data_IF_624384235892
#
_entry.id   IF_624384235892
#
_cell.length_a   1.000
_cell.length_b   1.000
_cell.length_c   1.000
_cell.angle_alpha   90.00
_cell.angle_beta   90.00
_cell.angle_gamma   90.00
#
_symmetry.space_group_name_H-M   'P 1'
#
loop_
_entity.id
_entity.type
_entity.pdbx_description
1 polymer ?
#
# COMPACT_ATOMS: atom_id res chain seq x y z
N UNK A 1 6.29 22.88 -1.36
CA UNK A 1 6.69 21.05 -0.96
C UNK A 1 5.12 21.14 -1.17
N UNK A 2 4.36 20.21 -1.27
CA UNK A 2 3.33 19.67 -1.68
C UNK A 2 2.39 19.23 0.20
N UNK A 3 1.30 19.32 0.44
CA UNK A 3 0.92 19.05 1.15
C UNK A 3 0.16 18.04 1.23
N UNK A 4 0.24 17.24 2.68
CA UNK A 4 -0.23 15.93 2.74
C UNK A 4 -1.35 15.98 3.46
N UNK A 5 -2.24 16.62 2.57
CA UNK A 5 -3.70 16.92 3.61
C UNK A 5 -4.59 16.69 2.46
N UNK A 6 -5.82 15.65 3.07
CA UNK A 6 -6.54 14.70 1.56
C UNK A 6 -7.59 15.89 1.10
N UNK A 7 -7.80 15.84 0.36
CA UNK A 7 -9.14 16.59 -0.64
C UNK A 7 -10.26 16.47 0.22
N UNK A 8 -10.81 15.99 1.26
CA UNK A 8 -11.39 15.06 1.84
C UNK A 8 -12.23 16.07 2.92
N UNK A 9 -13.36 16.83 3.03
CA UNK A 9 -13.53 17.43 4.46
C UNK A 9 -14.03 16.51 5.55
N UNK A 10 -13.81 16.89 6.72
CA UNK A 10 -13.84 16.29 7.81
C UNK A 10 -15.17 15.50 8.49
N UNK A 11 -15.96 16.11 7.59
CA UNK A 11 -17.43 15.81 7.91
C UNK A 11 -17.36 14.08 6.90
N UNK A 12 -17.01 14.39 5.59
CA UNK A 12 -17.42 13.51 4.34
C UNK A 12 -16.23 12.23 4.99
N UNK A 13 -14.89 12.76 5.42
CA UNK A 13 -13.91 11.42 5.96
C UNK A 13 -14.47 10.93 6.99
N UNK A 14 -15.11 10.85 8.29
CA UNK A 14 -15.90 10.52 9.19
C UNK A 14 -16.87 9.53 8.85
N UNK A 15 -18.03 10.13 7.64
CA UNK A 15 -18.74 8.89 7.55
C UNK A 15 -18.03 8.21 6.13
N UNK A 16 -17.41 8.17 5.82
CA UNK A 16 -16.05 7.33 4.70
C UNK A 16 -15.51 6.73 5.46
N UNK A 17 -14.75 6.90 6.69
CA UNK A 17 -14.37 5.92 7.43
C UNK A 17 -14.86 5.10 8.31
N UNK A 18 -15.98 5.35 8.66
CA UNK A 18 -17.40 4.14 9.03
C UNK A 18 -17.27 3.36 7.52
N UNK A 19 -17.26 3.40 6.82
CA UNK A 19 -17.55 2.53 5.20
C UNK A 19 -16.80 1.93 5.47
N UNK A 20 -15.25 2.24 5.33
CA UNK A 20 -13.49 1.57 4.86
C UNK A 20 -13.64 0.88 5.91
N UNK A 21 -13.90 0.92 7.69
CA UNK A 21 -14.12 0.04 8.39
C UNK A 21 -15.05 -1.13 8.22
N UNK A 22 -16.09 -1.24 7.94
CA UNK A 22 -17.47 -1.83 7.77
C UNK A 22 -16.69 -2.51 6.13
N UNK A 23 -16.37 -2.40 5.45
CA UNK A 23 -16.40 -3.28 3.49
C UNK A 23 -15.38 -4.65 4.15
N UNK A 24 -15.94 -5.15 3.59
CA UNK A 24 -15.81 -6.74 2.88
C UNK A 24 -15.87 -6.76 1.84
N UNK A 25 -14.56 -7.45 1.04
CA UNK A 25 -14.80 -8.65 -0.25
C UNK A 25 -14.68 -9.70 0.29
N UNK A 26 -15.73 -10.20 -0.68
CA UNK A 26 -16.45 -11.70 -0.50
C UNK A 26 -16.49 -11.81 0.64
N UNK A 27 -17.00 -11.53 1.39
CA UNK A 27 -17.02 -11.73 2.44
C UNK A 27 -15.89 -11.68 3.53
N UNK A 28 -14.72 -11.12 3.45
CA UNK A 28 -13.73 -11.28 4.01
C UNK A 28 -13.72 -9.68 3.77
N UNK A 29 -13.23 -9.68 5.13
CA UNK A 29 -12.45 -7.75 5.59
C UNK A 29 -11.54 -7.24 4.64
N UNK A 30 -11.92 -6.40 3.98
CA UNK A 30 -11.06 -5.18 2.98
C UNK A 30 -10.62 -4.02 3.30
N UNK A 31 -10.30 -3.62 4.38
CA UNK A 31 -10.00 -2.06 4.73
C UNK A 31 -9.83 -1.26 3.82
N UNK A 32 -9.87 -1.31 2.56
CA UNK A 32 -9.56 -0.37 1.54
C UNK A 32 -10.59 0.65 0.95
N UNK A 33 -9.98 1.82 1.12
CA UNK A 33 -10.56 2.88 0.46
C UNK A 33 -11.29 2.72 -0.94
N UNK A 34 -12.42 3.03 -1.34
CA UNK A 34 -13.11 2.53 -2.52
C UNK A 34 -12.52 3.33 -3.22
N UNK A 35 -11.92 4.64 -3.41
CA UNK A 35 -11.03 5.32 -4.31
C UNK A 35 -9.85 5.02 -4.37
N UNK A 36 -9.54 4.43 -3.49
CA UNK A 36 -8.30 3.72 -3.98
C UNK A 36 -7.92 2.34 -4.37
N UNK A 37 -8.95 1.91 -4.12
CA UNK A 37 -9.68 0.58 -5.27
C UNK A 37 -9.52 0.45 -6.67
N UNK A 38 -10.19 2.11 -6.55
CA UNK A 38 -10.61 2.83 -8.59
C UNK A 38 -8.93 3.17 -8.58
N UNK A 39 -8.40 3.71 -7.89
CA UNK A 39 -6.70 4.02 -8.07
C UNK A 39 -5.94 2.77 -8.70
N UNK A 40 -6.19 1.48 -7.57
CA UNK A 40 -5.77 0.18 -8.30
C UNK A 40 -5.82 -0.33 -9.12
N UNK A 41 -7.14 0.09 -9.61
CA UNK A 41 -7.49 -0.42 -11.12
C UNK A 41 -7.13 0.33 -12.17
N UNK A 42 -6.55 1.46 -12.31
CA UNK A 42 -5.93 2.31 -13.19
C UNK A 42 -4.36 2.04 -13.01
N UNK A 43 -4.17 2.27 -12.07
CA UNK A 43 -2.34 1.21 -11.50
C UNK A 43 -2.43 -0.07 -12.32
N UNK A 44 -2.95 -0.87 -12.06
CA UNK A 44 -2.44 -2.10 -12.06
C UNK A 44 -2.84 -2.29 -13.67
N UNK A 45 -3.55 -1.69 -14.38
CA UNK A 45 -3.84 -1.76 -16.23
C UNK A 45 -2.50 -1.54 -16.46
N UNK A 46 -2.31 -0.02 -16.12
CA UNK A 46 -1.07 0.57 -16.80
C UNK A 46 0.51 0.08 -16.44
N UNK A 47 0.56 -0.36 -15.30
CA UNK A 47 1.57 -0.48 -14.66
C UNK A 47 1.69 -2.30 -15.38
N UNK A 48 0.87 -2.84 -15.50
CA UNK A 48 0.84 -4.65 -15.26
C UNK A 48 2.24 -5.07 -14.79
N UNK A 49 2.14 -5.25 -13.23
CA UNK A 49 3.28 -5.65 -12.57
C UNK A 49 3.11 -7.20 -12.48
N UNK A 50 4.52 -7.68 -12.18
CA UNK A 50 4.75 -9.04 -12.47
C UNK A 50 4.66 -9.50 -10.56
N UNK A 51 4.88 -8.07 -10.21
CA UNK A 51 4.31 -8.73 -8.20
C UNK A 51 3.58 -7.70 -8.14
N UNK A 52 2.26 -8.08 -7.27
CA UNK A 52 1.54 -7.21 -6.03
C UNK A 52 2.07 -8.00 -4.80
N UNK A 53 2.82 -6.96 -3.50
CA UNK A 53 3.17 -7.69 -2.78
C UNK A 53 2.62 -6.77 -1.62
N UNK A 54 1.46 -7.02 -0.52
CA UNK A 54 1.25 -6.22 0.45
C UNK A 54 1.96 -6.42 1.55
N UNK A 55 1.98 -5.42 2.28
CA UNK A 55 2.68 -5.37 3.62
C UNK A 55 1.55 -5.09 4.63
N UNK A 56 0.88 -5.89 5.51
CA UNK A 56 -0.48 -5.51 5.95
C UNK A 56 -1.75 -6.43 5.74
N UNK A 57 -1.68 -8.25 5.93
CA UNK A 57 -2.74 -8.64 5.20
C UNK A 57 -3.86 -8.45 6.03
N UNK A 58 -3.88 -8.35 7.22
CA UNK A 58 -5.12 -8.51 8.38
C UNK A 58 -5.97 -9.81 8.24
N UNK A 59 -7.09 -9.61 7.66
CA UNK A 59 -7.71 -10.93 7.09
C UNK A 59 -7.44 -11.38 5.85
N UNK A 60 -6.84 -10.60 5.05
CA UNK A 60 -6.76 -11.49 3.83
C UNK A 60 -7.47 -10.92 2.56
N UNK A 61 -8.64 -10.06 2.67
CA UNK A 61 -9.08 -9.17 1.81
C UNK A 61 -8.92 -8.74 0.88
N UNK A 62 -7.93 -7.90 1.04
CA UNK A 62 -7.30 -6.84 0.27
C UNK A 62 -6.37 -7.89 -0.95
N UNK A 63 -5.63 -8.82 -0.40
CA UNK A 63 -4.61 -9.77 -1.19
C UNK A 63 -5.60 -10.50 -2.35
N UNK A 64 -7.26 -10.94 -1.69
CA UNK A 64 -7.85 -11.87 -2.51
C UNK A 64 -8.47 -10.87 -3.29
N UNK A 65 -9.15 -9.79 -3.20
CA UNK A 65 -9.39 -8.52 -4.60
C UNK A 65 -7.80 -8.28 -5.14
N UNK A 66 -6.69 -8.04 -4.69
CA UNK A 66 -5.76 -7.98 -5.71
C UNK A 66 -5.39 -9.49 -6.65
N UNK A 67 -5.84 -10.52 -6.41
CA UNK A 67 -5.66 -11.52 -7.28
C UNK A 67 -6.65 -12.15 -7.82
N UNK A 68 -8.53 -11.73 -7.58
CA UNK A 68 -8.99 -11.41 -8.80
C UNK A 68 -8.44 -10.43 -9.82
N UNK A 69 -8.35 -8.92 -9.02
CA UNK A 69 -8.17 -7.88 -10.08
C UNK A 69 -6.98 -8.86 -11.18
N UNK A 70 -5.68 -9.16 -10.82
CA UNK A 70 -4.97 -9.82 -12.11
C UNK A 70 -5.26 -10.57 -12.57
N UNK A 71 -6.33 -11.74 -12.59
CA UNK A 71 -7.25 -12.34 -13.24
C UNK A 71 -7.57 -11.76 -14.33
N UNK A 72 -8.61 -11.07 -13.73
CA UNK A 72 -10.00 -10.27 -14.86
C UNK A 72 -8.94 -9.74 -15.79
N UNK A 73 -7.85 -8.71 -15.33
CA UNK A 73 -7.24 -8.03 -16.08
C UNK A 73 -5.63 -8.65 -16.60
N UNK A 74 -5.68 -10.20 -16.76
CA UNK A 74 -4.69 -11.36 -17.08
C UNK A 74 -3.54 -10.53 -17.15
N UNK A 75 -3.18 -10.55 -15.95
CA UNK A 75 -1.86 -9.93 -15.13
C UNK A 75 -0.90 -11.66 -14.84
N UNK A 76 0.02 -11.68 -15.09
CA UNK A 76 0.96 -12.45 -15.10
C UNK A 76 2.07 -12.35 -13.41
N UNK A 77 1.11 -11.79 -12.70
CA UNK A 77 1.61 -11.23 -11.30
C UNK A 77 1.50 -12.34 -10.23
N UNK A 78 2.48 -12.50 -9.58
CA UNK A 78 2.66 -12.82 -8.76
C UNK A 78 2.07 -12.18 -7.44
N UNK A 79 1.15 -12.82 -6.66
CA UNK A 79 0.25 -12.12 -5.05
C UNK A 79 1.10 -12.59 -4.02
N UNK A 80 1.53 -11.77 -3.08
CA UNK A 80 2.38 -12.07 -1.78
C UNK A 80 1.69 -10.94 -0.83
N UNK A 81 1.58 -11.66 0.30
CA UNK A 81 0.77 -11.02 1.62
C UNK A 81 1.66 -11.13 2.79
N UNK A 82 2.22 -10.71 3.41
CA UNK A 82 2.89 -10.25 4.35
C UNK A 82 2.19 -9.74 5.45
N UNK A 83 1.91 -10.33 6.67
CA UNK A 83 1.94 -10.22 8.13
C UNK A 83 2.28 -10.45 9.24
N UNK A 84 2.07 -10.60 10.59
CA UNK A 84 2.87 -10.60 11.84
C UNK A 84 2.06 -12.12 12.18
N UNK A 85 1.03 -12.41 11.44
CA UNK A 85 0.12 -12.92 11.34
C UNK A 85 -0.29 -13.91 10.50
N UNK A 86 -0.35 -14.91 9.39
CA UNK A 86 -1.12 -15.35 8.45
C UNK A 86 -2.31 -15.09 8.51
N UNK A 87 -3.48 -14.69 7.96
CA UNK A 87 -5.34 -14.98 7.66
C UNK A 87 -5.54 -16.18 7.99
N UNK A 88 -6.26 -16.74 8.88
CA UNK A 88 -7.25 -18.27 8.92
C UNK A 88 -7.84 -17.81 7.71
N UNK A 89 -8.69 -17.25 7.35
CA UNK A 89 -9.99 -16.95 7.23
C UNK A 89 -10.06 -17.17 5.46
N UNK A 90 -8.93 -16.88 4.40
CA UNK A 90 -8.81 -17.04 2.84
C UNK A 90 -7.55 -18.34 3.24
N UNK A 91 -8.33 -18.98 1.72
CA UNK A 91 -7.44 -19.58 0.83
C UNK A 91 -7.51 -19.96 -0.36
N UNK A 92 -6.66 -19.55 -0.83
CA UNK A 92 -6.34 -18.92 -2.76
C UNK A 92 -4.98 -18.99 -3.19
N UNK A 93 -5.23 -20.64 -3.74
CA UNK A 93 -3.74 -20.61 -4.57
C UNK A 93 -3.31 -19.67 -5.54
N UNK A 94 -3.65 -18.76 -5.78
CA UNK A 94 -3.18 -17.91 -6.34
C UNK A 94 -2.58 -16.58 -5.84
N UNK A 95 -2.49 -17.10 -4.06
CA UNK A 95 -1.89 -16.15 -2.86
C UNK A 95 -1.35 -16.73 -2.20
N UNK A 96 -0.01 -16.30 -1.79
CA UNK A 96 1.12 -16.61 -0.95
C UNK A 96 1.10 -16.00 0.49
N UNK A 97 0.50 -16.18 1.51
CA UNK A 97 0.93 -15.66 2.52
C UNK A 97 1.91 -16.15 3.55
N UNK A 98 2.67 -14.75 3.60
CA UNK A 98 4.03 -15.10 4.93
C UNK A 98 3.85 -14.71 5.95
N UNK A 99 4.54 -15.42 6.79
CA UNK A 99 4.34 -14.29 8.27
C UNK A 99 5.93 -13.68 7.91
N UNK A 100 5.90 -12.15 8.94
CA UNK A 100 6.56 -11.85 8.49
C UNK A 100 6.66 -9.83 9.64
N UNK A 101 7.46 -9.61 10.04
CA UNK A 101 7.63 -8.47 10.16
C UNK A 101 7.90 -6.88 9.72
N UNK A 102 7.39 -6.07 9.04
CA UNK A 102 7.59 -4.78 8.77
C UNK A 102 9.17 -4.34 9.40
N UNK A 103 9.39 -4.46 11.01
CA UNK A 103 10.53 -4.02 11.06
C UNK A 103 11.70 -4.87 10.55
N UNK A 104 11.34 -5.79 9.85
CA UNK A 104 12.75 -6.81 9.52
C UNK A 104 11.87 -7.88 8.46
N UNK A 105 11.58 -7.21 7.28
CA UNK A 105 10.88 -7.67 6.34
C UNK A 105 12.39 -8.75 5.07
N UNK A 106 13.41 -8.33 5.40
CA UNK A 106 14.70 -8.87 4.29
C UNK A 106 14.63 -10.60 4.59
N UNK A 107 14.52 -10.97 5.15
CA UNK A 107 14.77 -12.64 5.68
C UNK A 107 13.40 -13.35 4.78
N UNK A 108 12.33 -12.51 5.39
CA UNK A 108 11.03 -13.45 4.22
C UNK A 108 11.32 -13.44 3.05
N UNK A 109 11.20 -12.29 2.63
CA UNK A 109 11.25 -11.50 1.46
C UNK A 109 12.55 -12.16 0.32
N UNK A 110 13.36 -12.23 0.83
CA UNK A 110 14.81 -13.18 0.02
C UNK A 110 14.04 -14.83 0.22
N UNK A 111 13.69 -15.53 1.69
CA UNK A 111 12.94 -16.81 1.45
C UNK A 111 11.77 -17.13 0.81
N UNK A 112 11.57 -16.51 0.49
CA UNK A 112 10.71 -16.54 -0.84
C UNK A 112 10.86 -16.39 -2.03
N UNK A 113 12.01 -16.04 -2.68
CA UNK A 113 12.83 -15.80 -3.76
C UNK A 113 12.39 -14.34 -4.56
N UNK A 114 11.95 -13.25 -3.26
CA UNK A 114 11.67 -12.28 -3.90
C UNK A 114 12.11 -11.37 -5.35
N UNK A 115 13.59 -11.58 -4.97
CA UNK A 115 14.16 -10.93 -6.00
C UNK A 115 14.46 -11.79 -7.41
N UNK A 116 13.85 -12.45 -7.56
CA UNK A 116 13.92 -13.33 -8.80
C UNK A 116 12.50 -12.93 -9.71
N UNK A 117 12.08 -12.44 -8.78
CA UNK A 117 10.53 -11.69 -10.14
C UNK A 117 10.50 -10.49 -10.34
N UNK A 118 10.36 -10.77 -11.63
CA UNK A 118 10.80 -10.09 -12.87
C UNK A 118 10.22 -8.41 -12.26
N UNK A 119 10.40 -7.35 -13.04
CA UNK A 119 9.90 -5.90 -12.68
C UNK A 119 8.61 -5.60 -13.81
N UNK A 120 7.63 -4.91 -13.81
CA UNK A 120 7.33 -4.11 -12.64
C UNK A 120 7.07 -4.27 -11.30
N UNK A 121 7.24 -4.16 -10.17
CA UNK A 121 6.26 -4.39 -9.33
C UNK A 121 5.51 -3.31 -8.75
N UNK A 122 4.30 -3.74 -7.83
CA UNK A 122 3.47 -3.08 -7.55
C UNK A 122 4.12 -3.45 -5.86
N UNK A 123 3.86 -2.48 -4.87
CA UNK A 123 3.96 -2.71 -3.15
C UNK A 123 3.41 -2.12 -2.54
N UNK A 124 2.06 -2.70 -1.40
CA UNK A 124 1.78 -2.17 -0.90
C UNK A 124 1.85 -1.74 0.44
N UNK A 125 2.19 -0.89 1.16
CA UNK A 125 2.64 -0.71 3.00
C UNK A 125 1.16 -0.39 3.83
N UNK A 126 0.75 -1.66 4.59
CA UNK A 126 -0.67 -1.08 5.34
C UNK A 126 -0.55 -1.93 6.25
N UNK A 127 0.41 -2.04 7.12
CA UNK A 127 0.59 -2.41 8.16
C UNK A 127 0.09 -1.90 9.63
N UNK A 128 1.58 -1.72 10.71
CA UNK A 128 0.78 -1.01 11.96
C UNK A 128 0.63 0.24 11.86
N UNK A 129 1.01 0.99 10.40
CA UNK A 129 1.14 2.38 10.24
C UNK A 129 1.78 3.08 11.14
N UNK A 130 2.54 2.50 11.46
CA UNK A 130 3.83 3.32 12.82
C UNK A 130 4.68 4.37 12.07
N UNK A 131 5.03 5.20 11.99
CA UNK A 131 6.40 6.03 11.67
C UNK A 131 7.67 5.03 11.53
N UNK A 132 7.76 4.39 12.38
CA UNK A 132 9.29 3.34 12.59
C UNK A 132 8.83 2.36 11.78
N UNK A 133 7.80 1.65 11.24
CA UNK A 133 7.47 0.51 10.52
C UNK A 133 7.32 1.24 8.96
N UNK A 134 6.97 2.19 8.91
CA UNK A 134 6.98 3.13 7.26
C UNK A 134 8.59 3.77 7.12
N UNK A 135 8.62 3.74 7.57
CA UNK A 135 10.44 4.05 7.80
C UNK A 135 11.44 2.59 6.99
N UNK A 136 10.59 1.54 7.46
CA UNK A 136 11.75 0.56 7.89
C UNK A 136 11.39 -0.16 5.91
N UNK A 137 9.84 -0.16 6.12
CA UNK A 137 8.82 -0.30 4.84
C UNK A 137 10.17 0.29 3.32
N UNK A 138 10.03 1.58 3.99
CA UNK A 138 10.35 2.57 2.30
C UNK A 138 12.02 2.45 2.53
N UNK A 139 13.03 2.13 3.58
CA UNK A 139 14.40 1.57 3.48
C UNK A 139 14.37 0.52 2.77
N UNK A 140 13.55 -1.33 3.09
CA UNK A 140 13.78 -2.38 2.37
C UNK A 140 13.39 -2.03 1.00
N UNK A 141 12.22 -1.28 0.83
CA UNK A 141 11.69 -1.29 -0.91
C UNK A 141 12.21 -0.45 -1.75
N UNK A 142 12.98 0.33 -1.20
CA UNK A 142 14.09 1.56 -1.74
C UNK A 142 15.67 0.94 -2.40
N UNK A 143 15.72 -0.26 -1.82
CA UNK A 143 16.93 -0.98 -2.07
C UNK A 143 16.42 -2.34 -3.38
N UNK A 144 15.38 -2.83 -3.22
CA UNK A 144 14.96 -3.98 -4.19
C UNK A 144 14.38 -3.11 -4.80
N UNK A 145 13.44 -2.37 -5.62
CA UNK A 145 12.55 -1.63 -6.15
C UNK A 145 13.65 -0.97 -7.25
N UNK A 146 12.71 -1.30 -8.61
CA UNK A 146 13.73 -0.72 -9.63
C UNK A 146 12.70 1.01 -10.62
N UNK A 147 13.71 1.47 -11.25
CA UNK A 147 12.69 2.75 -12.24
C UNK A 147 11.29 2.25 -12.34
N UNK A 148 10.37 2.61 -11.62
CA UNK A 148 9.25 2.53 -13.05
C UNK A 148 8.43 1.79 -11.93
N UNK A 149 8.79 1.34 -10.98
CA UNK A 149 7.89 0.25 -9.72
C UNK A 149 7.62 1.87 -8.89
N UNK A 150 5.79 1.01 -8.26
CA UNK A 150 5.21 1.96 -7.63
C UNK A 150 4.90 1.36 -6.21
N UNK A 151 5.77 1.80 -5.07
CA UNK A 151 5.06 1.63 -3.73
C UNK A 151 4.09 2.47 -3.00
N UNK A 152 2.63 2.03 -2.70
CA UNK A 152 1.40 2.71 -2.02
C UNK A 152 1.94 2.66 -0.22
N UNK A 153 2.38 3.73 -0.12
CA UNK A 153 2.22 4.05 1.72
C UNK A 153 1.08 4.43 1.95
N UNK A 154 -0.14 3.60 2.41
CA UNK A 154 -1.57 4.01 2.71
C UNK A 154 -1.65 4.76 4.05
N UNK A 155 -2.74 4.96 4.56
CA UNK A 155 -3.74 5.67 5.51
C UNK A 155 -2.80 6.65 6.02
N UNK A 156 -1.98 7.76 5.17
CA UNK A 156 -1.97 8.89 4.89
C UNK A 156 -2.63 10.31 5.87
N UNK A 157 -4.25 9.81 5.77
CA UNK A 157 -5.41 10.16 6.01
C UNK A 157 -5.33 10.58 7.34
N UNK A 158 -4.70 9.20 8.18
CA UNK A 158 -4.86 9.25 9.31
C UNK A 158 -4.22 11.07 10.42
N UNK A 159 -3.55 11.64 9.80
CA UNK A 159 -3.42 13.10 10.16
C UNK A 159 -4.99 13.73 10.10
N UNK A 160 -5.54 13.64 8.99
CA UNK A 160 -7.31 14.56 8.81
C UNK A 160 -8.17 13.77 9.58
N UNK A 161 -7.83 12.70 9.67
CA UNK A 161 -8.59 11.71 10.62
C UNK A 161 -8.27 12.52 12.34
N UNK A 162 -7.32 13.20 12.65
CA UNK A 162 -6.85 13.53 13.61
C UNK A 162 -6.15 12.58 14.72
N UNK A 163 -5.63 11.39 14.72
CA UNK A 163 -5.07 9.86 15.02
C UNK A 163 -4.13 9.82 14.77
N UNK A 164 -3.03 10.42 14.17
CA UNK A 164 -2.00 10.28 13.41
C UNK A 164 -0.76 10.49 14.97
N UNK A 165 -1.16 10.92 15.77
CA UNK A 165 0.14 10.97 17.32
C UNK A 165 0.05 9.79 17.59
N UNK A 166 -1.39 8.32 17.89
CA UNK A 166 -0.95 7.06 17.95
C UNK A 166 0.19 6.16 17.23
N UNK A 167 0.73 6.78 16.32
CA UNK A 167 1.50 6.27 15.70
C UNK A 167 2.76 6.80 15.18
N UNK A 168 2.66 7.61 15.95
CA UNK A 168 4.05 8.77 16.02
C UNK A 168 3.79 9.72 14.77
N UNK A 169 3.21 10.24 14.65
CA UNK A 169 2.99 10.89 13.04
C UNK A 169 2.59 9.97 12.04
N UNK A 170 2.47 8.65 12.01
CA UNK A 170 2.55 7.67 10.79
C UNK A 170 3.04 8.27 9.05
N UNK A 171 2.54 7.43 8.27
CA UNK A 171 2.70 7.00 7.34
C UNK A 171 3.34 8.76 6.43
N UNK A 172 2.42 9.61 6.96
CA UNK A 172 2.73 11.42 6.22
C UNK A 172 4.35 11.48 7.12
N UNK A 173 4.43 11.36 8.32
CA UNK A 173 5.78 12.04 8.97
C UNK A 173 6.97 11.33 8.14
N UNK A 174 6.75 9.74 8.10
CA UNK A 174 7.70 8.89 7.45
C UNK A 174 8.36 9.33 6.02
N UNK A 175 6.94 9.68 5.06
CA UNK A 175 7.28 10.10 3.46
C UNK A 175 8.00 11.39 3.75
N UNK A 176 7.19 12.29 4.63
CA UNK A 176 8.39 13.40 4.59
C UNK A 176 9.31 13.44 4.65
N UNK A 177 10.14 12.97 6.04
CA UNK A 177 11.38 12.61 6.82
C UNK A 177 11.91 11.81 5.17
N UNK A 178 11.74 10.72 4.78
CA UNK A 178 12.34 9.92 4.01
C UNK A 178 12.73 10.71 2.45
N UNK A 179 11.83 11.40 2.17
CA UNK A 179 11.50 12.00 0.69
C UNK A 179 12.79 13.16 0.99
N UNK A 180 12.71 13.93 1.65
CA UNK A 180 13.67 14.76 2.26
C UNK A 180 15.15 14.28 2.36
N UNK A 181 15.33 13.04 2.92
CA UNK A 181 16.56 12.33 3.02
C UNK A 181 17.54 11.94 2.53
N UNK A 182 16.64 11.20 0.85
CA UNK A 182 16.85 10.29 -0.01
C UNK A 182 16.09 11.09 -1.31
N UNK A 183 16.91 12.11 -1.39
CA UNK A 183 16.54 12.99 -2.93
C UNK A 183 16.90 12.04 -3.91
N UNK A 184 15.96 11.75 -4.80
CA UNK A 184 16.02 10.84 -6.37
C UNK A 184 16.04 9.69 -5.97
N UNK A 185 15.55 8.87 -4.67
CA UNK A 185 14.64 7.74 -4.74
C UNK A 185 13.69 7.27 -5.51
N UNK A 186 12.71 8.16 -4.63
CA UNK A 186 11.29 7.87 -5.14
C UNK A 186 10.84 9.34 -5.57
N UNK A 187 9.88 9.67 -6.10
CA UNK A 187 8.96 10.57 -6.46
C UNK A 187 7.35 10.57 -6.23
N UNK A 188 6.58 11.26 -6.15
CA UNK A 188 5.04 11.31 -5.95
C UNK A 188 4.59 11.19 -7.06
N UNK A 189 3.85 10.11 -7.47
CA UNK A 189 3.04 9.74 -8.11
C UNK A 189 1.64 10.91 -8.18
N UNK A 190 1.94 12.27 -9.23
CA UNK A 190 1.09 13.10 -8.51
C UNK A 190 -0.16 12.59 -9.55
N UNK A 191 -0.11 11.86 -10.53
CA UNK A 191 -1.26 11.17 -11.60
C UNK A 191 -2.07 10.40 -10.43
N UNK A 192 -1.87 9.77 -9.92
CA UNK A 192 -2.76 8.66 -8.92
C UNK A 192 -2.74 9.40 -7.86
N UNK A 193 -2.06 10.25 -7.05
CA UNK A 193 -2.66 10.85 -5.94
C UNK A 193 -3.48 12.06 -5.84
N UNK A 194 -3.57 12.71 -7.41
CA UNK A 194 -4.58 13.33 -7.90
C UNK A 194 -5.80 13.43 -9.03
N UNK A 195 -5.70 11.80 -8.82
CA UNK A 195 -6.84 11.24 -10.04
C UNK A 195 -8.37 11.83 -9.76
N UNK A 196 -8.66 12.20 -8.43
CA UNK A 196 -10.00 12.54 -8.45
C UNK A 196 -9.86 13.81 -7.89
N UNK A 197 -8.82 14.33 -7.70
CA UNK A 197 -8.40 15.92 -7.26
C UNK A 197 -7.39 15.87 -6.21
N UNK A 198 -6.87 16.75 -6.00
CA UNK A 198 -5.52 16.96 -5.20
C UNK A 198 -6.02 16.32 -3.72
N UNK A 199 -5.14 15.11 -3.73
CA UNK A 199 -4.88 14.11 -2.89
C UNK A 199 -6.30 13.71 -2.30
N UNK A 200 -7.43 13.78 -3.10
CA UNK A 200 -8.51 13.00 -3.31
C UNK A 200 -8.32 11.27 -3.18
N UNK A 201 -7.46 11.16 -1.89
CA UNK A 201 -7.02 9.26 -1.85
C UNK A 201 -7.28 9.74 0.17
N UNK A 202 -6.74 8.25 0.41
CA UNK A 202 -6.35 7.89 1.89
C UNK A 202 -5.30 7.97 2.09
N UNK A 203 -4.59 7.64 0.77
CA UNK A 203 -3.57 7.96 0.74
C UNK A 203 -2.29 9.43 0.26
N UNK A 204 -2.81 10.36 1.08
CA UNK A 204 -2.14 11.96 0.76
C UNK A 204 -0.72 12.08 0.16
N UNK A 205 -0.29 12.10 -0.82
CA UNK A 205 0.98 11.76 -1.70
C UNK A 205 1.73 10.70 -1.45
N UNK A 206 1.15 9.37 -0.95
CA UNK A 206 1.47 7.84 -0.75
C UNK A 206 1.63 7.60 -1.55
N UNK A 207 1.38 7.43 -2.84
CA UNK A 207 1.65 6.74 -4.24
C UNK A 207 3.20 7.35 -4.55
N UNK A 208 3.94 6.06 -4.62
CA UNK A 208 5.83 6.96 -4.97
C UNK A 208 5.77 5.88 -5.80
N UNK A 209 6.84 6.80 -6.84
CA UNK A 209 7.43 5.87 -7.86
C UNK A 209 8.88 6.01 -7.94
N UNK A 210 9.30 4.59 -7.79
CA UNK A 210 10.91 4.70 -7.81
C UNK A 210 11.00 5.03 -9.59
N UNK A 211 12.44 5.97 -9.10
CA UNK A 211 13.31 6.97 -9.56
C UNK A 211 14.91 5.40 -10.39
#
# INVERSE_FOLDING_TARGET
MRSFTTAFTKPMLKGYQAGVMGYTYKGVRCLKSPIDIAIYLRLLWELKPRLILEVGSHSGGSALLFADLAEIMGLEARIISVDLNIPEGVRDDRITFLQGDVMDLGPVLEACGLDEIPHPWFVTEDSAHSHAGCLAALAEFSARMQPGDILAMEDGVLDDLGISERYDGGPNRALGEYLAAHPGVFEIAEDLCDMFGPNATYNPNGYLRKL
#
